data_IF_268232568789
#
_entry.id   IF_268232568789
#
_cell.length_a   1.000
_cell.length_b   1.000
_cell.length_c   1.000
_cell.angle_alpha   90.00
_cell.angle_beta   90.00
_cell.angle_gamma   90.00
#
_symmetry.space_group_name_H-M   'P 1'
#
loop_
_entity.id
_entity.type
_entity.pdbx_description
1 polymer ?
#
# COMPACT_ATOMS: atom_id res chain seq x y z
N UNK A 1 -11.62 -8.41 1.76
CA UNK A 1 -11.08 -8.94 2.97
C UNK A 1 -10.26 -7.55 3.25
N UNK A 2 -9.74 -6.74 2.88
CA UNK A 2 -9.33 -5.67 3.56
C UNK A 2 -9.89 -4.45 4.18
N UNK A 3 -11.24 -4.49 3.61
CA UNK A 3 -12.43 -4.03 4.07
C UNK A 3 -12.79 -4.25 5.30
N UNK A 4 -13.15 -5.69 5.43
CA UNK A 4 -13.26 -6.39 6.98
C UNK A 4 -11.82 -6.41 7.93
N UNK A 5 -10.64 -6.55 7.46
CA UNK A 5 -9.74 -6.24 8.42
C UNK A 5 -9.99 -4.96 8.84
N UNK A 6 -9.73 -3.66 8.38
CA UNK A 6 -10.16 -2.54 8.62
C UNK A 6 -11.17 -2.43 9.52
N UNK A 7 -12.03 -2.72 9.32
CA UNK A 7 -13.40 -2.93 10.40
C UNK A 7 -13.03 -3.35 11.81
N UNK A 8 -11.95 -4.81 11.53
CA UNK A 8 -11.63 -5.75 12.62
C UNK A 8 -10.44 -4.77 13.71
N UNK A 9 -9.63 -4.06 12.64
CA UNK A 9 -8.83 -3.56 13.72
C UNK A 9 -9.64 -2.07 14.53
N UNK A 10 -10.83 -1.22 13.95
CA UNK A 10 -11.05 -0.01 14.25
C UNK A 10 -11.85 -0.99 16.06
N UNK A 11 -12.51 -2.25 15.74
CA UNK A 11 -13.50 -2.87 16.69
C UNK A 11 -12.24 -3.49 17.72
N UNK A 12 -10.93 -3.48 17.33
CA UNK A 12 -9.93 -3.78 18.55
C UNK A 12 -9.73 -3.03 19.67
N UNK A 13 -10.50 -1.91 19.60
CA UNK A 13 -10.67 -0.70 20.80
C UNK A 13 -11.36 -1.36 22.19
N UNK A 14 -12.18 -2.55 21.89
CA UNK A 14 -12.42 -3.25 22.92
C UNK A 14 -11.99 -3.75 23.41
N UNK A 15 -12.06 -3.21 25.05
CA UNK A 15 -11.04 -4.20 26.10
C UNK A 15 -11.30 -5.93 26.14
N UNK A 16 -11.12 -6.67 26.32
CA UNK A 16 -11.02 -8.06 26.69
C UNK A 16 -10.55 -9.06 25.11
N UNK A 17 -11.69 -8.41 24.17
CA UNK A 17 -11.75 -8.75 22.88
C UNK A 17 -10.50 -8.27 21.56
N UNK A 18 -10.48 -7.30 21.98
CA UNK A 18 -9.39 -6.53 20.96
C UNK A 18 -8.17 -6.90 20.66
N UNK A 19 -7.46 -7.37 21.56
CA UNK A 19 -6.14 -8.61 21.32
C UNK A 19 -6.68 -9.46 20.07
N UNK A 20 -7.33 -10.17 20.16
CA UNK A 20 -7.75 -11.47 19.04
C UNK A 20 -8.53 -10.68 17.62
N UNK A 21 -9.21 -9.61 17.96
CA UNK A 21 -9.51 -8.52 16.74
C UNK A 21 -8.68 -8.02 16.16
N UNK A 22 -7.85 -7.20 16.83
CA UNK A 22 -6.58 -6.87 16.72
C UNK A 22 -5.58 -7.84 15.48
N UNK A 23 -5.53 -9.26 16.17
CA UNK A 23 -4.76 -10.21 15.11
C UNK A 23 -5.71 -10.47 13.92
N UNK A 24 -6.80 -11.09 13.97
CA UNK A 24 -7.57 -11.14 13.02
C UNK A 24 -7.57 -10.28 11.62
N UNK A 25 -7.70 -9.21 12.40
CA UNK A 25 -7.84 -7.97 11.74
C UNK A 25 -6.76 -7.70 10.87
N UNK A 26 -5.64 -7.70 11.60
CA UNK A 26 -3.84 -7.43 10.67
C UNK A 26 -4.18 -8.61 9.48
N UNK A 27 -4.26 -10.06 9.81
CA UNK A 27 -4.27 -10.95 9.10
C UNK A 27 -5.55 -10.65 7.39
N UNK A 28 -6.74 -10.55 8.13
CA UNK A 28 -6.95 -10.38 6.47
C UNK A 28 -6.78 -8.86 6.12
N UNK A 29 -6.47 -8.35 6.75
CA UNK A 29 -6.24 -6.61 6.07
C UNK A 29 -4.89 -6.84 5.47
N UNK A 30 -3.98 -7.70 5.50
CA UNK A 30 -2.69 -7.93 4.75
C UNK A 30 -3.16 -9.07 3.69
N UNK A 31 -4.29 -10.07 3.88
CA UNK A 31 -4.77 -10.90 2.76
C UNK A 31 -4.99 -10.12 1.83
N UNK A 32 -6.00 -9.30 2.22
CA UNK A 32 -6.89 -7.90 1.48
C UNK A 32 -5.58 -6.89 0.69
N UNK A 33 -4.31 -7.11 1.33
CA UNK A 33 -3.75 -6.00 0.56
C UNK A 33 -3.18 -6.98 -0.52
N UNK A 34 -2.97 -7.84 -0.49
CA UNK A 34 -2.02 -8.78 -0.83
C UNK A 34 -2.71 -9.18 -2.59
N UNK A 35 -3.86 -9.39 -2.16
CA UNK A 35 -5.16 -9.75 -3.49
C UNK A 35 -5.09 -7.82 -4.24
N UNK A 36 -4.88 -7.26 -3.41
CA UNK A 36 -4.56 -5.86 -3.97
C UNK A 36 -3.68 -5.07 -5.30
N UNK A 37 -2.15 -5.83 -4.41
CA UNK A 37 -1.11 -5.78 -4.64
C UNK A 37 -0.93 -6.74 -6.27
N UNK A 38 -1.83 -7.68 -6.00
CA UNK A 38 -1.95 -9.16 -7.27
C UNK A 38 -2.73 -8.23 -8.44
N UNK A 39 -3.97 -7.10 -8.20
CA UNK A 39 -4.95 -6.61 -8.65
C UNK A 39 -3.96 -5.51 -9.96
N UNK A 40 -2.95 -4.68 -9.20
CA UNK A 40 -2.63 -3.56 -9.72
C UNK A 40 -1.53 -3.89 -10.22
N UNK A 41 -0.98 -5.05 -10.02
CA UNK A 41 0.34 -5.40 -10.76
C UNK A 41 1.54 -4.37 -9.97
N UNK A 42 1.38 -4.33 -8.55
CA UNK A 42 2.12 -3.80 -8.18
C UNK A 42 2.69 -4.22 -6.46
N UNK A 43 3.95 -5.21 -6.26
CA UNK A 43 4.28 -5.54 -4.80
C UNK A 43 4.63 -4.90 -4.24
N UNK A 44 5.41 -3.39 -4.24
CA UNK A 44 5.34 -2.45 -3.17
C UNK A 44 4.48 -2.07 -2.01
N UNK A 45 2.81 -2.80 -2.78
CA UNK A 45 1.68 -2.39 -2.02
C UNK A 45 1.93 -3.07 -1.47
N UNK A 46 2.26 -4.88 -1.15
CA UNK A 46 2.14 -5.53 -0.08
C UNK A 46 3.68 -5.48 0.83
N UNK A 47 4.80 -5.57 -0.03
CA UNK A 47 5.65 -5.13 1.08
C UNK A 47 5.65 -4.25 1.70
N UNK A 48 5.36 -2.37 1.38
CA UNK A 48 5.23 -1.80 2.58
C UNK A 48 4.41 -2.04 3.15
N UNK A 49 2.99 -2.37 3.04
CA UNK A 49 2.27 -2.88 4.02
C UNK A 49 3.00 -3.73 5.08
N UNK A 50 3.66 -5.18 4.70
CA UNK A 50 4.09 -6.11 5.60
C UNK A 50 5.18 -5.64 6.23
N UNK A 51 6.00 -4.70 6.00
CA UNK A 51 6.90 -4.09 6.47
C UNK A 51 6.60 -2.91 7.96
N UNK A 52 5.17 -2.46 7.47
CA UNK A 52 4.80 -1.52 8.33
C UNK A 52 3.66 -2.29 9.11
N UNK A 53 3.53 -3.59 9.44
CA UNK A 53 2.92 -4.04 9.92
C UNK A 53 3.81 -4.91 10.96
N UNK A 54 4.88 -5.19 10.82
CA UNK A 54 5.88 -5.71 11.43
C UNK A 54 7.05 -4.69 12.24
N UNK A 55 7.24 -3.58 11.82
CA UNK A 55 7.11 -2.30 12.47
C UNK A 55 5.98 -1.88 13.69
N UNK A 56 4.81 -2.42 13.52
CA UNK A 56 3.79 -2.13 14.46
C UNK A 56 3.71 -3.34 15.43
N UNK A 57 4.35 -4.01 15.21
CA UNK A 57 4.30 -5.64 16.41
C UNK A 57 5.12 -5.16 16.81
N UNK A 58 6.81 -4.61 16.40
CA UNK A 58 7.48 -4.29 17.33
C UNK A 58 7.36 -3.08 18.49
N UNK A 59 6.62 -2.08 17.59
CA UNK A 59 6.17 -1.10 18.89
C UNK A 59 5.42 -1.48 19.84
N UNK A 60 4.36 -2.07 19.36
CA UNK A 60 3.13 -2.76 20.33
C UNK A 60 4.27 -3.79 21.48
N UNK A 61 4.96 -4.92 20.80
CA UNK A 61 5.76 -5.35 22.15
C UNK A 61 6.95 -4.48 22.82
N UNK A 62 7.43 -3.42 22.28
CA UNK A 62 7.99 -2.69 23.33
C UNK A 62 6.84 -2.18 24.04
N UNK A 63 5.94 -1.47 24.04
CA UNK A 63 5.11 -1.06 24.71
C UNK A 63 4.46 -1.84 26.13
N UNK A 64 4.73 -3.38 25.91
CA UNK A 64 4.39 -4.24 26.58
C UNK A 64 5.30 -4.11 27.62
N UNK A 65 6.48 -4.41 27.19
CA UNK A 65 8.03 -4.52 27.66
C UNK A 65 8.08 -3.22 29.06
N UNK A 66 7.29 -1.70 28.14
CA UNK A 66 7.55 -0.66 28.93
C UNK A 66 6.04 -0.66 30.28
N UNK A 67 5.27 -1.18 30.29
CA UNK A 67 4.16 -1.79 31.07
C UNK A 67 5.04 -2.64 31.62
N UNK A 68 5.22 -3.39 31.41
CA UNK A 68 5.63 -4.65 32.75
C UNK A 68 6.33 -4.09 33.51
N UNK A 69 7.68 -3.45 33.13
CA UNK A 69 9.31 -3.05 33.75
C UNK A 69 8.47 -2.12 34.98
N UNK A 70 7.40 -1.38 34.41
CA UNK A 70 6.82 -0.08 35.25
C UNK A 70 6.25 -1.11 36.81
N UNK A 71 5.98 -1.87 36.56
CA UNK A 71 4.77 -2.84 37.27
C UNK A 71 5.39 -3.57 38.07
N UNK A 72 6.23 -4.32 38.02
CA UNK A 72 7.62 -5.26 37.98
C UNK A 72 8.41 -3.85 39.29
N UNK A 73 8.97 -2.47 38.87
CA UNK A 73 9.44 -2.00 39.35
C UNK A 73 8.62 -1.13 40.93
N UNK A 74 7.33 -1.79 40.93
CA UNK A 74 6.65 -1.14 42.28
C UNK A 74 7.12 -2.06 43.18
N UNK A 75 8.31 -2.69 43.32
CA UNK A 75 8.10 -3.74 44.18
C UNK A 75 9.06 -3.54 45.56
N UNK A 76 10.35 -2.02 45.11
CA UNK A 76 11.18 -1.54 45.68
C UNK A 76 11.28 -0.32 45.50
N UNK A 77 12.21 0.85 46.18
CA UNK A 77 12.56 1.66 45.66
C UNK A 77 13.39 1.69 44.96
N UNK A 78 14.08 0.93 44.52
CA UNK A 78 15.32 0.72 43.79
C UNK A 78 14.70 0.40 42.35
N UNK A 79 13.87 -0.83 42.84
CA UNK A 79 12.98 -1.20 41.75
C UNK A 79 12.34 -0.22 40.82
N UNK A 80 11.75 0.63 41.28
CA UNK A 80 10.67 1.59 40.91
C UNK A 80 11.72 2.67 40.34
N UNK A 81 13.12 3.25 40.29
CA UNK A 81 13.79 4.10 39.75
C UNK A 81 14.02 3.39 38.09
N UNK A 82 15.00 1.64 38.49
CA UNK A 82 14.67 1.25 37.01
C UNK A 82 13.87 1.24 36.74
N UNK A 83 13.02 0.44 37.13
CA UNK A 83 11.28 0.49 36.22
C UNK A 83 11.13 1.84 35.10
N UNK A 84 11.32 3.28 35.70
CA UNK A 84 10.98 4.27 34.92
C UNK A 84 12.11 4.26 34.03
N UNK A 85 13.62 4.30 33.93
CA UNK A 85 14.41 4.40 33.17
C UNK A 85 13.81 3.57 31.89
N UNK A 86 13.48 2.05 32.49
CA UNK A 86 13.43 1.17 31.13
C UNK A 86 12.03 1.42 30.56
N UNK A 87 11.09 1.93 30.99
CA UNK A 87 9.53 2.19 31.03
C UNK A 87 9.99 3.68 29.63
N UNK A 88 10.90 4.49 30.06
CA UNK A 88 10.67 5.55 28.90
C UNK A 88 11.82 5.43 27.88
N UNK A 89 12.52 4.22 28.07
CA UNK A 89 13.49 3.87 26.86
C UNK A 89 12.39 3.19 26.30
N UNK A 90 11.79 1.86 26.58
CA UNK A 90 10.79 1.20 25.80
C UNK A 90 9.74 2.33 25.23
N UNK A 91 9.57 3.15 25.68
CA UNK A 91 8.33 4.17 25.26
C UNK A 91 8.98 5.06 23.88
N UNK A 92 10.27 5.17 24.34
CA UNK A 92 10.96 5.89 23.11
C UNK A 92 11.60 5.08 21.24
N UNK A 93 11.41 3.89 22.20
CA UNK A 93 11.92 2.66 20.75
C UNK A 93 10.10 2.53 20.13
N UNK A 94 9.55 2.36 21.04
CA UNK A 94 7.90 2.11 20.70
C UNK A 94 7.18 3.18 19.70
N UNK A 95 7.62 4.26 20.41
CA UNK A 95 7.35 5.68 19.36
C UNK A 95 8.15 5.54 17.69
N UNK A 96 9.37 5.60 17.79
CA UNK A 96 9.68 4.96 16.94
C UNK A 96 9.48 4.34 15.74
N UNK A 97 9.27 3.10 16.50
CA UNK A 97 8.71 1.84 15.20
C UNK A 97 7.36 1.97 14.90
N UNK A 98 6.90 2.81 15.64
CA UNK A 98 5.09 3.25 15.46
C UNK A 98 5.14 4.41 14.27
N UNK A 99 6.09 5.30 14.55
CA UNK A 99 6.14 6.43 13.13
C UNK A 99 6.91 5.60 12.31
N UNK A 100 7.61 4.97 12.15
CA UNK A 100 8.04 3.98 10.68
C UNK A 100 7.02 3.35 10.24
N UNK A 101 6.35 2.66 11.06
CA UNK A 101 4.91 1.55 10.73
C UNK A 101 3.88 2.35 10.05
N UNK A 102 3.40 3.55 10.83
CA UNK A 102 2.90 4.62 10.40
C UNK A 102 3.29 5.49 8.64
N UNK A 103 4.83 5.68 8.33
CA UNK A 103 5.32 5.84 7.06
C UNK A 103 4.78 5.27 6.40
N UNK A 104 5.54 3.53 6.38
CA UNK A 104 5.23 2.68 5.31
C UNK A 104 3.60 2.22 5.14
N UNK A 105 2.76 2.58 6.46
CA UNK A 105 1.24 2.51 5.83
C UNK A 105 0.56 3.35 4.97
N UNK A 106 1.17 4.67 5.24
CA UNK A 106 0.91 6.04 4.38
C UNK A 106 1.12 5.21 3.10
N UNK A 107 2.72 5.33 2.39
CA UNK A 107 3.20 5.14 1.19
C UNK A 107 2.24 4.14 0.57
N UNK A 108 1.80 2.76 1.46
CA UNK A 108 0.38 1.70 0.72
C UNK A 108 -0.69 2.50 0.17
N UNK A 109 -1.01 3.85 0.91
CA UNK A 109 -2.63 4.27 0.94
C UNK A 109 -2.00 5.45 -0.33
N UNK A 110 -1.31 5.89 -0.45
CA UNK A 110 -0.79 6.65 -1.21
C UNK A 110 -0.82 6.02 -2.81
N UNK A 111 -0.24 4.76 -2.96
CA UNK A 111 -0.69 4.21 -4.00
C UNK A 111 -1.54 3.69 -4.15
N UNK A 112 -2.25 2.81 -3.55
CA UNK A 112 -3.88 2.58 -3.61
C UNK A 112 -4.66 4.20 -3.65
N UNK A 113 -4.34 5.10 -3.39
CA UNK A 113 -4.98 5.95 -4.24
C UNK A 113 -4.98 6.76 -5.77
N UNK A 114 -3.48 6.40 -5.63
CA UNK A 114 -2.84 6.95 -6.90
C UNK A 114 -3.65 5.73 -8.11
N UNK A 115 -3.89 4.26 -7.70
CA UNK A 115 -3.81 3.32 -8.99
C UNK A 115 -5.77 3.15 -8.49
N UNK A 116 -6.66 3.46 -7.06
CA UNK A 116 -7.70 3.66 -7.91
C UNK A 116 -8.85 4.46 -7.88
N UNK A 117 -7.55 5.60 -7.91
CA UNK A 117 -8.18 7.26 -7.98
C UNK A 117 -9.45 7.70 -6.51
N UNK A 118 -9.13 7.03 -5.80
CA UNK A 118 -9.97 7.41 -4.42
C UNK A 118 -9.25 7.96 -3.53
N UNK A 119 -9.44 9.13 -3.56
CA UNK A 119 -8.95 9.89 -2.48
C UNK A 119 -9.06 9.70 -1.02
N UNK A 120 -9.97 9.01 -0.59
CA UNK A 120 -9.97 8.41 1.05
C UNK A 120 -8.81 7.92 0.98
N UNK A 121 -7.92 6.77 0.35
CA UNK A 121 -6.88 6.49 1.32
C UNK A 121 -5.91 7.29 1.43
N UNK A 122 -5.55 8.43 0.21
CA UNK A 122 -4.91 9.55 1.11
C UNK A 122 -4.99 10.29 1.97
N UNK A 123 -5.77 10.29 2.13
CA UNK A 123 -6.67 11.50 3.42
C UNK A 123 -6.25 10.40 4.40
N UNK A 124 -6.74 8.86 4.68
CA UNK A 124 -6.23 8.01 5.61
C UNK A 124 -4.55 7.72 5.91
N UNK A 125 -4.17 7.85 5.02
CA UNK A 125 -2.60 7.72 4.57
C UNK A 125 -1.74 9.05 5.56
N UNK A 126 -2.22 10.08 5.27
CA UNK A 126 -2.28 11.46 6.07
C UNK A 126 -2.57 11.46 7.27
N UNK A 127 -4.21 11.10 7.60
CA UNK A 127 -4.31 11.09 9.07
C UNK A 127 -3.69 10.11 9.90
N UNK A 128 -3.26 8.86 9.24
CA UNK A 128 -2.48 8.07 9.80
C UNK A 128 -1.11 8.32 10.99
N UNK A 129 -0.31 9.10 9.44
CA UNK A 129 0.56 9.35 9.88
C UNK A 129 0.98 10.82 10.64
N UNK A 130 0.09 11.57 10.77
CA UNK A 130 -0.37 12.58 11.60
C UNK A 130 -0.63 12.08 12.81
N UNK A 131 -1.84 11.30 12.86
CA UNK A 131 -2.26 10.51 14.29
C UNK A 131 -0.98 9.96 14.67
N UNK A 132 0.08 9.65 14.03
CA UNK A 132 0.87 8.45 15.09
C UNK A 132 2.23 9.56 15.75
N UNK A 133 2.37 11.01 15.22
CA UNK A 133 3.08 11.94 15.45
C UNK A 133 2.35 12.67 17.26
N UNK A 134 1.22 12.55 16.45
CA UNK A 134 0.64 13.38 17.58
C UNK A 134 -0.34 12.35 19.24
N UNK A 135 0.35 11.23 18.95
CA UNK A 135 -0.03 9.99 19.72
C UNK A 135 0.10 11.16 21.35
N UNK A 136 1.53 10.97 21.20
CA UNK A 136 2.08 12.27 22.39
C UNK A 136 0.99 12.67 23.27
N UNK A 137 0.17 13.66 22.67
CA UNK A 137 -0.77 14.69 23.25
C UNK A 137 -2.04 13.88 23.74
N UNK A 138 -2.19 12.44 23.43
CA UNK A 138 -3.59 11.72 22.98
C UNK A 138 -4.14 12.11 21.51
N UNK A 139 -4.72 13.31 21.24
CA UNK A 139 -5.08 13.80 20.08
C UNK A 139 -5.17 12.77 18.54
N UNK A 140 -3.66 12.09 18.89
CA UNK A 140 -3.45 11.56 17.18
C UNK A 140 -4.16 9.74 17.91
N UNK A 141 -4.69 10.03 18.59
CA UNK A 141 -5.50 8.07 19.23
C UNK A 141 -6.87 8.69 17.96
N UNK A 142 -7.42 10.07 18.07
CA UNK A 142 -8.57 10.03 17.53
C UNK A 142 -8.41 10.53 15.91
N UNK A 143 -7.83 10.94 15.37
CA UNK A 143 -7.04 10.73 14.03
C UNK A 143 -6.71 9.59 13.61
N UNK A 144 -6.26 8.64 14.17
CA UNK A 144 -5.42 7.06 14.22
C UNK A 144 -7.04 6.27 13.64
N UNK A 145 -8.51 6.50 14.59
CA UNK A 145 -9.65 5.69 14.61
C UNK A 145 -10.13 6.71 13.38
N UNK A 146 -10.42 8.21 12.72
CA UNK A 146 -10.87 8.83 11.42
C UNK A 146 -10.35 7.88 10.37
N UNK A 147 -8.63 7.81 10.47
CA UNK A 147 -7.76 7.21 9.13
C UNK A 147 -8.58 6.26 8.77
N UNK A 148 -8.63 5.06 10.18
CA UNK A 148 -9.37 3.89 9.69
C UNK A 148 -10.74 3.32 8.88
N UNK A 149 -11.42 5.07 9.40
CA UNK A 149 -12.86 5.00 8.67
C UNK A 149 -12.38 4.95 7.52
N UNK A 150 -11.52 6.22 7.16
CA UNK A 150 -11.46 6.66 5.74
C UNK A 150 -10.90 5.55 5.04
N UNK A 151 -10.00 4.83 5.40
CA UNK A 151 -9.74 3.45 5.06
C UNK A 151 -10.51 2.34 4.61
N UNK A 152 -11.28 1.85 5.26
CA UNK A 152 -12.27 1.40 5.39
C UNK A 152 -13.43 1.81 4.58
N UNK A 153 -13.83 2.95 4.66
CA UNK A 153 -14.45 3.75 3.21
C UNK A 153 -13.57 3.47 2.04
N UNK A 154 -12.60 3.54 1.50
CA UNK A 154 -11.83 3.49 0.11
C UNK A 154 -11.91 1.92 0.05
N UNK A 155 -11.54 0.86 0.38
CA UNK A 155 -11.60 -0.31 0.55
C UNK A 155 -12.99 -0.80 0.15
N UNK A 156 -14.24 -0.39 0.88
CA UNK A 156 -15.70 -0.75 -0.03
C UNK A 156 -16.51 -0.23 -1.42
N UNK A 157 -15.53 1.71 -1.34
CA UNK A 157 -15.55 2.53 -2.52
C UNK A 157 -14.93 1.90 -3.73
N UNK A 158 -13.86 0.98 -3.72
CA UNK A 158 -13.16 0.36 -4.52
C UNK A 158 -13.87 -0.41 -5.87
N UNK A 159 -14.67 -0.04 -6.98
CA UNK A 159 -14.87 -0.97 -7.82
C UNK A 159 -13.86 -1.65 -8.31
N UNK A 160 -13.71 -2.76 -8.34
CA UNK A 160 -13.15 -3.81 -9.46
C UNK A 160 -13.40 -4.30 -10.22
N UNK A 161 -12.81 -3.16 -11.67
CA UNK A 161 -13.50 -4.24 -12.49
C UNK A 161 -13.18 -5.80 -12.85
N UNK A 162 -13.60 -6.37 -12.98
CA UNK A 162 -12.90 -7.79 -13.91
C UNK A 162 -12.19 -7.45 -15.02
N UNK A 163 -10.64 -8.09 -14.46
CA UNK A 163 -9.27 -8.06 -15.36
C UNK A 163 -9.95 -8.64 -16.23
N UNK A 164 -10.12 -8.34 -17.46
CA UNK A 164 -9.83 -9.51 -18.75
C UNK A 164 -8.89 -10.65 -19.13
N UNK A 165 -9.52 -11.90 -19.07
CA UNK A 165 -8.92 -12.95 -18.49
C UNK A 165 -7.31 -12.78 -18.83
N UNK A 166 -6.43 -12.86 -18.04
CA UNK A 166 -4.61 -12.96 -18.79
C UNK A 166 -4.90 -13.98 -19.82
N UNK A 167 -4.47 -12.71 -21.24
CA UNK A 167 -3.79 -13.71 -22.09
C UNK A 167 -2.32 -13.97 -21.93
N UNK A 168 -2.06 -15.29 -21.16
CA UNK A 168 -0.89 -15.55 -20.97
C UNK A 168 0.01 -15.35 -21.70
N UNK A 169 0.70 -14.26 -21.68
CA UNK A 169 1.95 -13.81 -22.29
C UNK A 169 2.76 -15.28 -22.35
N UNK A 170 3.18 -15.48 -23.72
CA UNK A 170 4.17 -16.66 -23.88
C UNK A 170 5.44 -16.07 -23.06
N UNK A 171 6.16 -16.95 -22.25
CA UNK A 171 7.30 -17.06 -21.21
C UNK A 171 8.34 -17.67 -22.87
N UNK A 172 8.82 -16.54 -23.10
CA UNK A 172 9.65 -16.83 -24.22
C UNK A 172 10.34 -15.40 -24.86
N UNK A 173 11.19 -14.17 -24.43
CA UNK A 173 11.40 -13.19 -25.00
C UNK A 173 12.74 -12.69 -24.37
N UNK A 174 13.65 -13.41 -24.00
CA UNK A 174 15.16 -12.94 -23.36
C UNK A 174 15.45 -11.42 -24.57
N UNK A 175 14.86 -10.54 -23.68
CA UNK A 175 14.90 -8.90 -24.29
C UNK A 175 16.69 -8.56 -24.57
N UNK A 176 17.05 -8.13 -25.73
CA UNK A 176 18.66 -8.14 -26.04
C UNK A 176 19.23 -6.85 -25.11
N UNK A 177 20.05 -7.22 -24.79
CA UNK A 177 20.60 -6.11 -23.74
C UNK A 177 20.08 -4.61 -24.62
N UNK A 178 19.28 -3.65 -24.02
CA UNK A 178 19.65 -1.99 -24.62
C UNK A 178 20.74 -1.50 -24.49
N UNK A 179 21.55 -0.97 -25.20
CA UNK A 179 22.87 -0.62 -25.40
C UNK A 179 22.28 1.29 -24.82
N UNK A 180 22.59 1.58 -24.09
CA UNK A 180 22.48 3.37 -23.52
C UNK A 180 23.32 4.10 -25.19
N UNK A 181 22.17 4.53 -25.88
CA UNK A 181 22.87 5.35 -26.53
C UNK A 181 22.24 6.89 -26.06
N UNK A 182 23.19 7.91 -26.44
CA UNK A 182 22.87 9.44 -26.03
C UNK A 182 21.92 9.94 -26.96
N UNK A 183 21.07 11.06 -26.05
CA UNK A 183 20.79 12.11 -27.01
C UNK A 183 21.52 12.70 -27.56
N UNK A 184 20.65 13.25 -29.09
CA UNK A 184 20.57 14.58 -29.09
C UNK A 184 19.71 15.02 -29.34
N UNK A 185 19.61 16.81 -29.79
CA UNK A 185 18.44 17.58 -29.88
C UNK A 185 17.89 17.60 -31.00
N UNK A 186 16.73 18.21 -31.37
CA UNK A 186 16.47 19.02 -32.20
C UNK A 186 16.52 18.99 -33.49
N UNK A 187 15.32 18.74 -34.33
CA UNK A 187 15.32 19.57 -34.95
C UNK A 187 13.70 19.16 -36.21
N UNK A 188 12.86 20.40 -35.99
CA UNK A 188 11.63 19.80 -36.67
C UNK A 188 11.30 20.12 -38.28
N UNK A 189 10.75 19.05 -38.61
CA UNK A 189 10.64 19.28 -40.01
C UNK A 189 9.15 18.42 -40.19
N UNK A 190 8.98 19.37 -40.96
CA UNK A 190 6.82 18.68 -41.42
C UNK A 190 7.32 17.65 -42.14
N UNK A 191 6.37 15.92 -41.33
CA UNK A 191 6.00 15.13 -42.19
C UNK A 191 4.41 15.05 -43.01
N UNK A 192 4.27 14.74 -44.08
CA UNK A 192 3.03 14.73 -44.98
C UNK A 192 2.12 13.66 -43.72
N UNK A 193 1.25 14.04 -43.96
CA UNK A 193 -0.08 13.18 -43.86
C UNK A 193 -0.56 12.01 -44.20
N UNK A 194 0.50 10.37 -43.74
CA UNK A 194 -0.14 9.19 -44.60
C UNK A 194 -1.39 8.74 -44.33
N UNK A 195 -2.46 8.97 -45.09
CA UNK A 195 -3.85 8.37 -44.12
C UNK A 195 -3.70 7.45 -43.47
N UNK A 196 -4.00 7.29 -42.97
CA UNK A 196 -3.96 6.09 -41.49
C UNK A 196 -5.41 5.23 -41.73
N UNK A 197 -4.99 3.94 -42.28
CA UNK A 197 -5.65 2.93 -42.73
C UNK A 197 -5.93 2.08 -41.15
N UNK A 198 -7.38 1.37 -41.03
CA UNK A 198 -8.20 1.15 -39.61
C UNK A 198 -8.24 -0.43 -40.41
N UNK A 199 -7.34 -1.63 -39.28
CA UNK A 199 -7.94 -2.80 -39.71
C UNK A 199 -9.19 -2.99 -39.48
N UNK A 200 -10.18 -3.98 -40.84
CA UNK A 200 -11.28 -4.01 -40.77
C UNK A 200 -11.87 -5.23 -39.40
N UNK A 201 -10.83 -5.94 -38.82
CA UNK A 201 -11.50 -7.01 -38.00
C UNK A 201 -11.16 -6.60 -36.42
N UNK A 202 -10.27 -5.43 -36.50
CA UNK A 202 -9.65 -5.51 -34.96
C UNK A 202 -9.69 -3.59 -34.55
N UNK A 203 -10.05 -2.90 -36.03
CA UNK A 203 -10.42 -1.45 -35.57
C UNK A 203 -8.78 -1.04 -35.31
N UNK A 204 -7.66 -1.50 -35.24
CA UNK A 204 -6.36 -0.90 -35.14
C UNK A 204 -5.33 -0.16 -35.95
N UNK A 205 -5.03 0.98 -36.25
CA UNK A 205 -4.80 1.36 -37.46
C UNK A 205 -3.29 0.72 -37.23
N UNK A 206 -3.04 0.80 -38.94
CA UNK A 206 -1.99 0.04 -39.50
C UNK A 206 -1.61 1.23 -40.74
N UNK A 207 0.11 1.02 -40.63
CA UNK A 207 0.51 1.68 -41.81
C UNK A 207 -0.17 0.81 -43.17
N UNK A 208 -0.26 1.84 -44.33
CA UNK A 208 -0.69 1.80 -45.68
C UNK A 208 0.79 0.91 -46.16
N UNK A 209 0.47 -0.38 -46.56
CA UNK A 209 1.33 -1.14 -47.30
C UNK A 209 1.90 -2.64 -46.48
N UNK A 210 0.68 -2.48 -45.40
CA UNK A 210 1.39 -4.05 -44.55
C UNK A 210 0.22 -4.98 -44.97
N UNK A 211 0.84 -6.26 -45.23
CA UNK A 211 0.19 -7.56 -46.03
C UNK A 211 -0.80 -7.76 -44.25
N UNK A 212 -0.39 -7.46 -43.14
CA UNK A 212 -0.80 -8.09 -42.05
C UNK A 212 -1.12 -7.36 -40.91
N UNK A 213 -1.96 -7.04 -40.17
CA UNK A 213 -2.08 -6.38 -39.11
C UNK A 213 -1.43 -7.18 -37.78
N UNK A 214 -0.57 -5.86 -37.35
CA UNK A 214 0.56 -6.42 -36.53
C UNK A 214 -0.14 -6.49 -35.17
N UNK A 215 -1.61 -6.24 -34.86
CA UNK A 215 -2.38 -6.31 -33.88
C UNK A 215 -3.09 -7.78 -33.72
N UNK A 216 -3.63 -8.39 -34.61
CA UNK A 216 -4.40 -9.45 -34.51
C UNK A 216 -4.05 -10.65 -35.96
N UNK A 217 -3.01 -10.19 -36.17
CA UNK A 217 -2.59 -11.35 -37.06
C UNK A 217 -3.43 -11.26 -38.67
N UNK A 218 -4.60 -10.49 -38.64
CA UNK A 218 -5.34 -10.66 -40.22
C UNK A 218 -4.98 -10.77 -41.11
N UNK A 219 -4.72 -10.80 -42.30
CA UNK A 219 -4.22 -10.37 -43.58
C UNK A 219 -5.26 -9.19 -44.37
N UNK A 220 -4.94 -7.85 -44.44
CA UNK A 220 -5.16 -7.02 -45.25
C UNK A 220 -5.37 -7.15 -46.01
N UNK A 221 -6.71 -6.63 -46.93
CA UNK A 221 -6.70 -6.56 -48.56
C UNK A 221 -5.56 -4.92 -48.95
N UNK A 222 -5.24 -5.33 -50.12
CA UNK A 222 -3.94 -4.81 -50.63
C UNK A 222 -4.77 -4.01 -51.49
#
# INVERSE_FOLDING_TARGET
>A
MAGVGSILLILSIVPYAGVVLGIIGIILFLMGIKGLASYYQNNEIYQDSLTGVIFYIIAVIAAAVAVIALVIGFASIIGFVVGIIVFILALIIAFVFYILAASHLRKTFDILAQKSGDHSFSTAGTLLWWGAILTIIFVGLILIFIAWIFATIGFFSMKLQPQPPYASQPSGYTAPPTQQAAQPTQASAAQPTQATRYCPNCGAPVAPNTAFCPHCGKQLPQ
#
